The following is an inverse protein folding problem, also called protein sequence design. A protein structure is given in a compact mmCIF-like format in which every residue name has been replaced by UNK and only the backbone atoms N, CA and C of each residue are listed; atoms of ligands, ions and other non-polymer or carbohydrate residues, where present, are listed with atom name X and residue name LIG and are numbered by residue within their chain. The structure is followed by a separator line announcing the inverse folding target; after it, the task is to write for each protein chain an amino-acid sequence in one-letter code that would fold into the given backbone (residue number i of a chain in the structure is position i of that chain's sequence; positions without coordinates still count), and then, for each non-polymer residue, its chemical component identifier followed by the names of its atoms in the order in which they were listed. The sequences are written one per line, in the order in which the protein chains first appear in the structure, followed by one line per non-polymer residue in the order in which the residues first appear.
data_IF_998771370301
#
_entry.id   IF_998771370301
#
_cell.length_a   1.000
_cell.length_b   1.000
_cell.length_c   1.000
_cell.angle_alpha   90.00
_cell.angle_beta   90.00
_cell.angle_gamma   90.00
#
_symmetry.space_group_name_H-M   'P 1'
#
loop_
_entity.id
_entity.type
_entity.pdbx_description
1 polymer ?
#
# COMPACT_ATOMS: atom_id res chain seq x y z
N UNK A 1 -49.70 117.23 -27.70
CA UNK A 1 -48.66 116.74 -28.26
C UNK A 1 -48.50 115.66 -26.83
N UNK A 2 -48.55 114.25 -27.21
CA UNK A 2 -48.59 113.24 -26.25
C UNK A 2 -47.38 112.05 -26.63
N UNK A 3 -46.32 112.33 -25.69
CA UNK A 3 -45.51 110.95 -25.95
C UNK A 3 -45.92 110.21 -24.84
N UNK A 4 -46.25 109.07 -25.69
CA UNK A 4 -46.27 107.34 -25.48
C UNK A 4 -45.46 106.68 -24.79
N UNK A 5 -44.62 106.37 -23.59
CA UNK A 5 -43.08 106.32 -22.76
C UNK A 5 -43.66 104.64 -23.33
N UNK A 6 -42.53 104.12 -24.52
CA UNK A 6 -42.11 103.03 -24.39
C UNK A 6 -41.80 101.86 -23.33
N UNK A 7 -42.65 101.19 -22.12
CA UNK A 7 -42.38 100.21 -21.62
C UNK A 7 -41.22 99.04 -21.95
N UNK A 8 -39.72 99.21 -22.00
CA UNK A 8 -38.50 98.40 -22.29
C UNK A 8 -38.87 97.31 -20.95
N UNK A 9 -39.28 95.81 -20.53
CA UNK A 9 -39.00 95.24 -20.08
C UNK A 9 -37.32 95.22 -20.65
N UNK A 10 -36.43 94.70 -19.62
CA UNK A 10 -34.99 94.20 -19.81
C UNK A 10 -35.25 92.75 -19.74
N UNK A 11 -34.45 92.32 -20.41
CA UNK A 11 -33.95 90.71 -20.85
C UNK A 11 -33.52 90.15 -19.17
N UNK A 12 -34.09 89.03 -19.57
CA UNK A 12 -34.24 87.82 -18.36
C UNK A 12 -32.69 87.40 -18.13
N UNK A 13 -31.58 88.15 -18.00
CA UNK A 13 -30.41 87.50 -18.37
C UNK A 13 -29.75 86.65 -16.93
N UNK A 14 -30.44 86.65 -15.66
CA UNK A 14 -29.99 86.57 -14.82
C UNK A 14 -30.59 84.90 -14.24
N UNK A 15 -31.97 84.60 -15.15
CA UNK A 15 -32.61 83.42 -15.10
C UNK A 15 -31.44 81.71 -15.76
N UNK A 16 -30.95 82.52 -17.66
CA UNK A 16 -29.82 81.71 -17.97
C UNK A 16 -28.75 81.76 -17.12
N UNK A 17 -28.43 82.72 -17.16
CA UNK A 17 -27.11 82.33 -15.72
C UNK A 17 -27.46 81.15 -14.32
N UNK A 18 -28.32 81.56 -13.51
CA UNK A 18 -29.38 80.62 -12.91
C UNK A 18 -29.51 79.51 -13.20
N UNK A 19 -29.49 78.81 -14.45
CA UNK A 19 -29.91 77.55 -14.90
C UNK A 19 -28.40 76.89 -15.56
N UNK A 20 -27.43 77.56 -15.69
CA UNK A 20 -26.18 77.09 -16.37
C UNK A 20 -25.58 76.61 -14.95
N UNK A 21 -25.70 77.28 -13.77
CA UNK A 21 -25.10 77.22 -12.13
C UNK A 21 -25.68 76.01 -11.44
N UNK A 22 -27.37 75.78 -11.59
CA UNK A 22 -27.93 74.68 -11.44
C UNK A 22 -27.94 73.26 -11.91
N UNK A 23 -27.11 73.51 -13.48
CA UNK A 23 -26.93 72.21 -14.29
C UNK A 23 -25.36 71.75 -13.57
N UNK A 24 -24.37 73.00 -13.62
CA UNK A 24 -23.13 72.49 -12.92
C UNK A 24 -23.10 72.35 -11.89
N UNK A 25 -23.94 72.57 -11.12
CA UNK A 25 -23.93 71.61 -9.64
C UNK A 25 -24.75 70.42 -9.29
N UNK A 26 -25.62 70.61 -10.28
CA UNK A 26 -26.13 68.79 -10.21
C UNK A 26 -25.05 67.49 -11.32
N UNK A 27 -24.17 68.29 -12.21
CA UNK A 27 -23.14 67.43 -12.80
C UNK A 27 -21.95 67.19 -12.01
N UNK A 28 -21.87 68.23 -11.32
CA UNK A 28 -21.04 67.99 -9.75
C UNK A 28 -21.14 67.20 -9.04
N UNK A 29 -22.45 67.12 -8.28
CA UNK A 29 -23.21 66.20 -7.50
C UNK A 29 -22.82 64.78 -7.97
N UNK A 30 -23.51 64.99 -9.68
CA UNK A 30 -23.46 63.28 -10.21
C UNK A 30 -21.94 62.86 -9.94
N UNK A 31 -21.33 63.35 -10.42
CA UNK A 31 -19.79 63.21 -10.39
C UNK A 31 -19.19 62.64 -9.74
N UNK A 32 -19.55 63.24 -7.96
CA UNK A 32 -18.97 62.87 -6.89
C UNK A 32 -19.54 61.93 -6.81
N UNK A 33 -21.16 61.92 -6.69
CA UNK A 33 -21.62 60.55 -5.97
C UNK A 33 -21.26 59.07 -7.46
N UNK A 34 -21.00 59.15 -8.31
CA UNK A 34 -19.80 58.19 -9.06
C UNK A 34 -18.29 57.77 -8.87
N UNK A 35 -17.90 58.84 -8.36
CA UNK A 35 -16.49 58.54 -7.84
C UNK A 35 -16.38 57.24 -7.84
N UNK A 36 -15.92 56.32 -8.20
CA UNK A 36 -14.95 55.54 -7.46
C UNK A 36 -13.62 55.38 -6.89
N UNK A 37 -14.00 54.46 -5.59
CA UNK A 37 -12.28 54.86 -4.46
C UNK A 37 -11.53 54.34 -5.69
N UNK A 38 -10.68 54.83 -5.57
CA UNK A 38 -9.14 53.97 -6.22
C UNK A 38 -8.99 53.42 -5.45
N UNK A 39 -8.66 52.97 -4.38
CA UNK A 39 -8.43 51.77 -3.26
C UNK A 39 -9.54 50.80 -2.96
N UNK A 40 -8.98 49.62 -3.08
CA UNK A 40 -10.17 48.55 -2.74
C UNK A 40 -10.09 48.73 -0.96
N UNK A 41 -11.29 48.99 -0.44
CA UNK A 41 -11.54 49.42 0.91
C UNK A 41 -12.85 47.81 1.78
N UNK A 42 -12.61 46.61 0.32
CA UNK A 42 -13.26 45.30 1.19
C UNK A 42 -12.43 44.79 2.11
N UNK A 43 -12.68 44.77 3.11
CA UNK A 43 -12.73 43.44 4.19
C UNK A 43 -11.84 42.48 3.22
N UNK A 44 -10.36 42.45 4.25
CA UNK A 44 -9.20 41.12 3.42
C UNK A 44 -9.85 40.33 3.54
N UNK A 45 -9.68 38.59 2.64
CA UNK A 45 -10.18 37.69 2.47
C UNK A 45 -9.49 36.72 4.04
N UNK A 46 -10.45 36.28 4.52
CA UNK A 46 -10.14 35.45 5.52
C UNK A 46 -9.51 34.03 5.18
N UNK A 47 -8.42 34.12 5.34
CA UNK A 47 -8.10 32.77 4.44
C UNK A 47 -7.94 31.64 6.01
N UNK A 48 -8.04 30.69 5.36
CA UNK A 48 -8.36 29.68 6.63
C UNK A 48 -7.33 28.87 7.08
N UNK A 49 -6.12 28.98 6.42
CA UNK A 49 -4.42 28.95 6.61
C UNK A 49 -4.02 29.81 7.81
N UNK A 50 -4.59 31.29 7.52
CA UNK A 50 -3.93 31.84 8.73
C UNK A 50 -4.58 31.76 9.93
N UNK A 51 -6.06 31.08 10.32
CA UNK A 51 -6.53 30.89 11.69
C UNK A 51 -6.23 29.48 11.95
N UNK A 52 -5.92 28.31 10.99
CA UNK A 52 -5.85 27.26 11.41
C UNK A 52 -4.08 26.77 11.31
N UNK A 53 -4.08 26.47 12.14
CA UNK A 53 -2.77 25.79 12.26
C UNK A 53 -2.65 24.62 11.91
N UNK A 54 -2.63 24.39 10.58
CA UNK A 54 -2.88 23.43 9.62
C UNK A 54 -1.34 22.04 9.49
N UNK A 55 -0.48 22.54 9.87
CA UNK A 55 0.85 21.62 10.25
C UNK A 55 0.97 21.07 12.12
N UNK A 56 0.46 21.58 12.39
CA UNK A 56 0.14 21.67 13.96
C UNK A 56 -0.79 20.38 14.44
N UNK A 57 -1.74 20.61 13.61
CA UNK A 57 -3.43 19.56 13.53
C UNK A 57 -2.84 18.08 12.63
N UNK A 58 -2.06 18.47 11.08
CA UNK A 58 -1.68 17.15 10.56
C UNK A 58 0.22 16.45 11.78
N UNK A 59 0.07 17.10 12.32
CA UNK A 59 1.80 16.44 13.76
C UNK A 59 0.86 15.45 14.59
N UNK A 60 0.28 16.10 15.02
CA UNK A 60 -1.03 15.44 16.50
C UNK A 60 -1.94 14.50 16.11
N UNK A 61 -2.26 14.60 14.50
CA UNK A 61 -3.34 13.44 14.34
C UNK A 61 -2.09 12.29 13.86
N UNK A 62 -0.76 12.36 13.39
CA UNK A 62 -0.13 11.62 13.32
C UNK A 62 0.64 10.80 14.74
N UNK A 63 0.53 11.69 15.82
CA UNK A 63 0.94 10.90 16.87
C UNK A 63 -0.22 10.02 17.74
N UNK A 64 -1.23 10.98 17.34
CA UNK A 64 -2.51 10.10 18.00
C UNK A 64 -2.60 8.73 17.37
N UNK A 65 -2.11 8.51 15.77
CA UNK A 65 -2.57 7.51 15.28
C UNK A 65 -1.75 6.45 15.40
N UNK A 66 0.05 6.88 15.90
CA UNK A 66 1.08 6.12 16.48
C UNK A 66 0.72 5.40 17.86
N UNK A 67 -0.21 6.51 19.46
CA UNK A 67 -0.89 5.88 20.25
C UNK A 67 -1.90 5.01 19.90
N UNK A 68 -3.05 5.27 19.04
CA UNK A 68 -4.24 4.57 18.84
C UNK A 68 -3.80 2.95 18.59
N UNK A 69 -2.49 2.83 17.57
CA UNK A 69 -1.87 1.84 17.33
C UNK A 69 -1.46 0.86 17.82
N UNK A 70 -0.37 1.70 18.88
CA UNK A 70 -0.06 0.81 19.93
C UNK A 70 -0.89 0.43 21.62
N UNK A 71 -2.08 1.44 21.44
CA UNK A 71 -2.88 0.87 22.25
C UNK A 71 -3.42 -0.22 21.97
N UNK A 72 -3.99 -0.50 20.58
CA UNK A 72 -4.53 -1.73 20.41
C UNK A 72 -3.77 -3.24 20.11
N UNK A 73 -2.68 -2.62 20.43
CA UNK A 73 -2.06 -3.96 20.41
C UNK A 73 -1.50 -4.30 21.78
N UNK A 74 -1.27 -3.43 22.66
CA UNK A 74 -1.44 -3.61 24.13
C UNK A 74 -1.99 -4.04 24.43
N UNK A 75 -3.52 -3.91 24.13
CA UNK A 75 -4.98 -4.47 24.87
C UNK A 75 -4.80 -5.83 24.06
N UNK A 76 -4.44 -6.14 23.12
CA UNK A 76 -4.54 -7.59 22.37
C UNK A 76 -3.07 -8.73 22.90
N UNK A 77 -2.71 -7.90 23.16
CA UNK A 77 -1.36 -8.71 23.96
C UNK A 77 -1.88 -8.86 25.85
N UNK A 78 -2.37 -7.88 26.35
CA UNK A 78 -3.13 -8.27 27.85
C UNK A 78 -4.26 -9.12 27.44
N UNK A 79 -4.97 -8.96 26.80
CA UNK A 79 -6.24 -10.07 26.77
C UNK A 79 -5.61 -11.60 26.48
N UNK A 80 -4.92 -11.80 25.68
CA UNK A 80 -4.09 -12.48 25.77
C UNK A 80 -3.24 -13.58 26.77
N UNK A 81 -2.16 -12.63 27.48
CA UNK A 81 -2.14 -12.62 28.75
C UNK A 81 -3.25 -13.45 29.99
N UNK A 82 -4.57 -12.88 30.07
CA UNK A 82 -5.31 -12.61 30.94
C UNK A 82 -6.44 -13.74 30.09
N UNK A 83 -6.59 -14.31 29.33
CA UNK A 83 -6.66 -15.52 28.84
C UNK A 83 -6.31 -16.48 28.95
N UNK A 84 -5.28 -16.91 28.56
CA UNK A 84 -4.23 -17.27 28.86
C UNK A 84 -3.73 -18.09 30.29
N UNK A 85 -4.05 -17.05 31.25
CA UNK A 85 -3.22 -17.13 32.52
C UNK A 85 -2.05 -17.11 33.12
N UNK A 86 -1.26 -16.85 32.10
CA UNK A 86 0.24 -16.95 32.18
C UNK A 86 0.87 -18.53 31.41
N UNK A 87 0.04 -19.35 31.42
CA UNK A 87 0.25 -20.62 30.79
C UNK A 87 0.88 -20.20 29.07
N UNK A 88 2.21 -20.30 29.00
CA UNK A 88 3.09 -20.54 28.27
C UNK A 88 2.74 -21.82 27.57
N UNK A 89 1.46 -22.25 26.83
CA UNK A 89 1.62 -23.18 25.71
C UNK A 89 2.70 -22.99 24.65
N UNK A 90 3.25 -23.89 24.54
CA UNK A 90 4.27 -23.72 23.56
C UNK A 90 3.41 -23.29 21.98
N UNK A 91 2.20 -22.99 22.15
CA UNK A 91 1.09 -22.95 20.67
C UNK A 91 0.63 -21.59 20.71
N UNK A 92 1.34 -20.58 21.76
CA UNK A 92 0.49 -19.51 22.39
C UNK A 92 0.65 -18.70 20.55
N UNK A 93 -0.79 -18.83 20.04
CA UNK A 93 -1.56 -17.94 18.84
C UNK A 93 -0.93 -16.45 18.81
N UNK A 94 -0.20 -16.08 20.02
CA UNK A 94 0.49 -14.66 19.19
C UNK A 94 1.10 -15.23 18.72
N UNK A 95 1.65 -15.01 17.23
CA UNK A 95 2.60 -15.40 16.46
C UNK A 95 3.90 -14.48 16.47
N UNK A 96 4.39 -15.21 17.20
CA UNK A 96 5.81 -14.13 17.45
C UNK A 96 6.68 -14.14 16.22
N UNK A 97 6.23 -12.68 15.89
CA UNK A 97 6.71 -11.69 14.56
C UNK A 97 8.38 -11.81 15.32
N UNK A 98 8.75 -12.69 13.78
CA UNK A 98 10.42 -12.27 13.88
C UNK A 98 10.59 -11.30 13.19
N UNK A 99 11.62 -10.46 13.86
CA UNK A 99 12.10 -8.84 13.96
C UNK A 99 12.35 -9.17 11.89
N UNK A 100 12.41 -10.42 11.35
CA UNK A 100 12.84 -10.33 9.85
C UNK A 100 11.70 -10.42 9.01
N UNK A 101 10.36 -10.72 9.49
CA UNK A 101 9.53 -11.06 8.48
C UNK A 101 9.27 -9.98 7.64
N UNK A 102 9.32 -8.38 7.63
CA UNK A 102 9.22 -7.78 6.38
C UNK A 102 10.12 -7.84 5.68
N UNK A 103 11.75 -7.97 6.23
CA UNK A 103 13.09 -8.80 5.06
C UNK A 103 12.94 -9.43 4.65
N UNK A 104 12.19 -10.88 4.52
CA UNK A 104 12.13 -12.10 4.16
C UNK A 104 11.11 -11.91 3.18
N UNK A 105 9.96 -11.76 3.83
CA UNK A 105 8.88 -11.45 2.33
C UNK A 105 9.02 -10.30 1.29
N UNK A 106 9.92 -8.91 1.92
CA UNK A 106 10.23 -8.55 0.34
C UNK A 106 11.40 -9.58 -0.53
N UNK A 107 12.06 -10.01 0.31
CA UNK A 107 13.11 -10.81 -0.71
C UNK A 107 12.15 -12.37 -1.41
N UNK A 108 11.32 -12.68 -0.68
CA UNK A 108 10.21 -13.65 -0.88
C UNK A 108 9.51 -13.31 -2.79
N UNK A 109 9.05 -11.97 -2.52
CA UNK A 109 8.82 -11.54 -3.39
C UNK A 109 10.28 -10.95 -4.62
N UNK A 110 11.05 -10.65 -4.34
CA UNK A 110 12.13 -10.36 -5.31
C UNK A 110 11.82 -11.79 -6.28
N UNK A 111 12.10 -13.00 -5.53
CA UNK A 111 12.67 -14.26 -5.93
C UNK A 111 11.31 -14.56 -7.24
N UNK A 112 10.45 -14.08 -6.52
CA UNK A 112 9.09 -14.58 -7.45
C UNK A 112 8.80 -14.10 -8.48
N UNK A 113 9.22 -12.63 -8.64
CA UNK A 113 9.57 -11.47 -10.07
C UNK A 113 10.80 -12.06 -11.15
N UNK A 114 11.84 -12.83 -10.34
CA UNK A 114 12.96 -12.99 -11.08
C UNK A 114 12.27 -14.54 -11.43
N UNK A 115 11.83 -15.31 -11.03
CA UNK A 115 11.23 -16.50 -11.41
C UNK A 115 10.65 -16.61 -12.43
N UNK A 116 9.63 -15.59 -11.96
CA UNK A 116 8.25 -15.38 -13.61
C UNK A 116 9.26 -14.92 -14.38
N UNK A 117 10.13 -14.11 -15.02
CA UNK A 117 10.58 -14.01 -16.50
C UNK A 117 11.71 -14.67 -16.18
N UNK A 118 12.39 -15.77 -15.32
CA UNK A 118 13.16 -17.07 -15.75
C UNK A 118 11.81 -17.71 -16.27
N UNK A 119 10.53 -18.26 -15.98
CA UNK A 119 9.46 -19.02 -16.60
C UNK A 119 9.57 -17.84 -17.87
N UNK A 120 8.59 -16.97 -18.24
CA UNK A 120 8.34 -16.35 -19.73
C UNK A 120 9.81 -16.55 -20.66
N UNK A 121 10.92 -16.47 -20.13
CA UNK A 121 12.20 -16.75 -21.21
C UNK A 121 12.52 -18.15 -21.15
N UNK A 122 12.16 -19.04 -20.45
CA UNK A 122 11.87 -20.26 -20.99
C UNK A 122 10.98 -20.73 -21.95
N UNK A 123 9.83 -20.53 -21.55
CA UNK A 123 8.79 -20.82 -22.28
C UNK A 123 8.68 -20.32 -23.51
N UNK A 124 9.24 -18.65 -23.38
CA UNK A 124 9.56 -18.22 -25.19
C UNK A 124 10.37 -18.68 -26.05
N UNK A 125 11.13 -19.40 -25.34
CA UNK A 125 12.85 -20.16 -26.24
C UNK A 125 12.40 -21.47 -26.50
N UNK A 126 12.67 -21.38 -27.67
CA UNK A 126 12.18 -22.96 -28.63
C UNK A 126 13.45 -23.78 -27.81
N UNK A 127 13.03 -25.12 -27.37
CA UNK A 127 13.82 -26.22 -27.21
C UNK A 127 14.77 -26.50 -28.38
N UNK A 128 15.82 -26.10 -28.47
CA UNK A 128 17.06 -26.82 -29.64
C UNK A 128 17.71 -27.67 -28.89
N UNK A 129 16.86 -28.70 -28.94
CA UNK A 129 17.19 -29.88 -28.78
C UNK A 129 16.96 -31.12 -30.03
N UNK A 130 18.09 -30.98 -31.22
CA UNK A 130 17.86 -32.32 -32.14
C UNK A 130 18.81 -33.72 -30.95
N UNK A 131 17.48 -34.53 -31.25
CA UNK A 131 17.07 -35.28 -29.92
C UNK A 131 18.56 -36.32 -31.32
N UNK A 132 19.32 -36.41 -31.03
CA UNK A 132 21.15 -37.10 -31.45
C UNK A 132 21.41 -37.85 -30.77
N UNK A 133 21.45 -39.24 -30.35
CA UNK A 133 22.41 -40.24 -29.78
C UNK A 133 23.11 -40.03 -27.94
N UNK A 134 21.98 -40.91 -27.50
CA UNK A 134 22.32 -41.56 -26.33
C UNK A 134 21.46 -42.61 -25.94
N UNK A 135 21.33 -43.20 -27.42
CA UNK A 135 20.75 -44.96 -26.66
C UNK A 135 22.09 -45.71 -27.20
N UNK A 136 22.79 -45.87 -26.23
CA UNK A 136 24.00 -46.76 -26.52
C UNK A 136 24.40 -47.07 -24.41
N UNK A 137 23.51 -48.12 -24.48
CA UNK A 137 24.50 -49.40 -23.88
C UNK A 137 24.24 -48.95 -21.90
N UNK A 138 22.81 -48.78 -21.77
CA UNK A 138 23.24 -49.47 -20.46
C UNK A 138 22.28 -50.86 -19.91
N UNK A 139 22.88 -51.89 -20.51
CA UNK A 139 22.13 -53.54 -19.71
C UNK A 139 21.86 -53.48 -18.65
N UNK A 140 20.25 -53.50 -18.26
CA UNK A 140 20.30 -53.51 -16.73
C UNK A 140 20.27 -54.99 -16.29
N UNK A 141 21.79 -55.03 -15.51
CA UNK A 141 21.85 -56.05 -14.67
C UNK A 141 20.57 -56.54 -14.16
N UNK A 142 20.20 -57.76 -13.92
CA UNK A 142 18.80 -58.70 -13.73
C UNK A 142 18.99 -57.95 -12.10
N UNK A 143 18.17 -57.41 -11.42
CA UNK A 143 17.59 -57.55 -9.94
C UNK A 143 17.07 -58.52 -9.65
N UNK A 144 17.27 -59.11 -8.68
CA UNK A 144 16.27 -60.11 -7.84
C UNK A 144 15.16 -59.39 -7.56
N UNK A 145 13.80 -60.19 -8.04
CA UNK A 145 12.30 -59.92 -8.84
C UNK A 145 11.82 -59.25 -7.20
N UNK A 146 11.06 -58.17 -7.16
CA UNK A 146 10.56 -57.24 -6.75
C UNK A 146 9.35 -57.50 -6.30
N UNK A 147 9.32 -59.11 -6.56
CA UNK A 147 7.82 -59.47 -5.90
C UNK A 147 8.20 -60.45 -4.47
N UNK A 148 8.85 -60.95 -4.43
CA UNK A 148 9.48 -60.95 -3.23
C UNK A 148 9.26 -60.55 -1.97
N UNK A 149 9.93 -58.90 -2.42
CA UNK A 149 9.97 -58.10 -1.60
C UNK A 149 8.06 -57.47 -1.52
N UNK A 150 7.57 -57.57 -2.32
CA UNK A 150 5.80 -57.40 -2.02
C UNK A 150 5.36 -58.49 -1.30
N UNK A 151 5.89 -59.40 -0.96
CA UNK A 151 5.00 -60.78 -0.50
C UNK A 151 5.47 -60.10 1.25
N UNK A 152 7.00 -60.19 1.69
CA UNK A 152 7.21 -59.94 3.00
C UNK A 152 6.64 -58.69 3.68
N UNK A 153 6.22 -57.37 2.86
CA UNK A 153 5.98 -56.29 3.17
C UNK A 153 4.41 -55.70 2.74
N UNK A 154 3.45 -56.82 2.89
CA UNK A 154 1.73 -56.71 2.91
C UNK A 154 1.51 -55.32 3.91
N UNK A 155 0.52 -55.13 3.27
CA UNK A 155 0.13 -53.20 4.05
C UNK A 155 -0.33 -53.42 5.68
N UNK A 156 -0.42 -55.19 6.71
CA UNK A 156 -0.49 -55.62 7.29
C UNK A 156 0.20 -55.26 8.98
N UNK A 157 1.26 -54.85 7.83
CA UNK A 157 2.60 -55.55 8.70
C UNK A 157 3.90 -54.03 9.75
N UNK A 158 3.37 -54.07 10.76
CA UNK A 158 3.51 -53.13 11.42
C UNK A 158 4.97 -52.75 11.50
N UNK A 159 5.52 -51.62 11.68
CA UNK A 159 6.40 -50.97 11.50
C UNK A 159 7.83 -51.65 12.27
N UNK A 160 7.41 -52.09 13.50
CA UNK A 160 8.17 -53.02 14.26
C UNK A 160 8.81 -54.21 13.64
N UNK A 161 7.33 -54.79 13.31
CA UNK A 161 7.92 -56.06 12.63
C UNK A 161 9.00 -56.12 11.28
N UNK A 162 8.54 -54.76 10.63
CA UNK A 162 9.24 -54.54 9.14
C UNK A 162 10.79 -54.23 9.27
N UNK A 163 11.24 -53.42 11.14
CA UNK A 163 12.39 -53.27 11.48
C UNK A 163 13.28 -54.50 12.01
N UNK A 164 12.38 -55.36 12.65
CA UNK A 164 12.67 -56.63 13.12
C UNK A 164 13.42 -57.72 11.44
N UNK A 165 12.34 -57.66 10.68
CA UNK A 165 13.11 -58.47 9.26
C UNK A 165 14.28 -57.72 8.56
N UNK A 166 14.45 -56.41 8.57
CA UNK A 166 15.40 -55.80 7.54
C UNK A 166 16.55 -56.30 8.55
N UNK A 167 16.83 -55.85 10.22
CA UNK A 167 17.68 -56.29 10.47
C UNK A 167 18.09 -57.74 10.76
N UNK A 168 17.15 -58.76 10.96
CA UNK A 168 17.71 -59.94 9.99
C UNK A 168 18.24 -60.11 8.95
N UNK A 169 17.76 -59.64 8.21
CA UNK A 169 18.76 -59.38 6.84
C UNK A 169 19.98 -59.08 6.82
N UNK A 170 20.16 -58.11 7.71
CA UNK A 170 21.50 -57.81 7.76
C UNK A 170 22.52 -58.82 8.72
N UNK A 171 21.80 -59.23 9.36
CA UNK A 171 22.98 -60.09 9.87
C UNK A 171 23.22 -61.43 9.28
N UNK A 172 22.31 -61.76 8.10
CA UNK A 172 22.85 -62.82 7.91
C UNK A 172 23.78 -62.71 7.06
N UNK A 173 23.65 -61.38 5.77
CA UNK A 173 24.74 -61.04 4.99
C UNK A 173 26.15 -60.87 5.87
N UNK A 174 26.29 -60.63 6.92
CA UNK A 174 27.21 -60.61 8.03
C UNK A 174 28.17 -61.79 8.10
N UNK A 175 27.03 -63.22 8.61
CA UNK A 175 27.57 -64.39 8.66
C UNK A 175 28.24 -64.93 7.50
N UNK A 176 27.89 -64.59 6.25
CA UNK A 176 28.33 -64.79 4.48
C UNK A 176 29.83 -64.69 4.29
N UNK A 177 29.95 -63.68 4.70
CA UNK A 177 31.56 -62.70 5.00
C UNK A 177 32.53 -63.87 5.77
N UNK A 178 31.89 -64.77 6.78
CA UNK A 178 32.95 -65.16 7.68
C UNK A 178 32.96 -66.53 7.27
N UNK A 179 32.74 -67.45 6.13
CA UNK A 179 32.84 -68.80 6.00
C UNK A 179 33.21 -68.80 4.49
N UNK A 180 33.96 -68.04 4.65
CA UNK A 180 35.50 -67.47 3.01
C UNK A 180 36.94 -67.39 3.70
N UNK A 181 36.79 -67.44 4.45
CA UNK A 181 38.40 -67.47 5.11
C UNK A 181 38.94 -68.84 6.27
N UNK A 182 38.54 -70.06 5.22
CA UNK A 182 39.68 -70.97 5.53
C UNK A 182 39.71 -71.66 4.62
#
# INVERSE_FOLDING_TARGET
MSRQACHLTPPRTGERQQRTWEKAYQDHRRKVQEAQPLVDTRAPLTLGHLHLKLKKLKLEEGRLSVIDRDNRLLLEKVSCIMRTRGQASSRSACTRRSLDRGKRDQKHHRVQREDKIILERITDSEPSCPTQRRLGSREPAETPREEELKLKFSKTTSWTQKVKLWVGLRTQSGKRRQREKW
#
